data_IF_137417783606
#
_entry.id   IF_137417783606
#
_cell.length_a   1.000
_cell.length_b   1.000
_cell.length_c   1.000
_cell.angle_alpha   90.00
_cell.angle_beta   90.00
_cell.angle_gamma   90.00
#
_symmetry.space_group_name_H-M   'P 1'
#
loop_
_entity.id
_entity.type
_entity.pdbx_description
1 polymer ?
#
# COMPACT_ATOMS: atom_id res chain seq x y z
N UNK A 1 -9.94 6.90 -1.33
CA UNK A 1 -9.63 6.08 -2.48
C UNK A 1 -10.77 5.38 -3.75
N UNK A 2 -11.04 6.39 -4.24
CA UNK A 2 -11.96 5.87 -5.86
C UNK A 2 -11.10 5.05 -6.48
N UNK A 3 -11.28 4.31 -6.55
CA UNK A 3 -10.67 3.19 -7.48
C UNK A 3 -10.41 1.81 -7.06
N UNK A 4 -9.69 1.62 -5.59
CA UNK A 4 -8.85 0.97 -5.55
C UNK A 4 -9.79 -0.37 -4.62
N UNK A 5 -11.16 -0.72 -5.32
CA UNK A 5 -12.16 -1.44 -4.62
C UNK A 5 -11.26 -2.74 -3.91
N UNK A 6 -11.88 -2.88 -2.46
CA UNK A 6 -11.22 -4.04 -1.90
C UNK A 6 -10.15 -3.52 -1.28
N UNK A 7 -9.83 -2.34 -1.10
CA UNK A 7 -8.43 -2.22 -0.18
C UNK A 7 -9.41 -1.75 1.44
N UNK A 8 -9.03 -2.75 2.16
CA UNK A 8 -9.83 -2.33 3.28
C UNK A 8 -9.29 -1.48 4.48
N UNK A 9 -7.60 -1.52 4.33
CA UNK A 9 -6.88 -0.24 5.22
C UNK A 9 -5.42 0.07 4.20
N UNK A 10 -5.03 1.44 4.40
CA UNK A 10 -4.05 2.05 3.37
C UNK A 10 -3.70 2.17 4.64
N UNK A 11 -2.21 2.45 4.83
CA UNK A 11 -2.29 3.03 6.62
C UNK A 11 -0.48 3.66 5.81
N UNK A 12 -0.07 4.93 5.78
CA UNK A 12 1.06 5.32 5.55
C UNK A 12 1.86 5.77 6.57
N UNK A 13 3.26 5.44 7.39
CA UNK A 13 3.62 5.68 8.21
C UNK A 13 5.50 6.08 8.32
N UNK A 14 5.59 6.63 9.27
CA UNK A 14 7.45 6.92 9.57
C UNK A 14 7.68 6.33 10.57
N UNK A 15 8.83 5.53 10.78
CA UNK A 15 9.58 5.19 11.92
C UNK A 15 10.01 5.98 12.68
N UNK A 16 9.80 6.71 13.78
CA UNK A 16 10.95 7.57 14.83
C UNK A 16 12.50 7.23 14.96
N UNK A 17 12.51 5.51 14.43
CA UNK A 17 13.99 5.49 14.34
C UNK A 17 14.90 5.04 12.62
N UNK A 18 13.65 5.21 12.05
CA UNK A 18 13.90 5.53 10.17
C UNK A 18 13.15 6.81 9.92
N UNK A 19 13.27 7.96 9.98
CA UNK A 19 13.12 8.78 9.69
C UNK A 19 13.14 9.65 7.87
N UNK A 20 13.52 8.66 7.54
CA UNK A 20 13.39 9.05 6.01
C UNK A 20 13.18 7.49 5.37
N UNK A 21 12.22 6.94 5.98
CA UNK A 21 11.64 5.21 5.52
C UNK A 21 10.17 5.76 5.59
N UNK A 22 9.56 5.58 4.58
CA UNK A 22 8.01 5.37 4.70
C UNK A 22 7.61 4.05 4.93
N UNK A 23 6.95 3.72 5.61
CA UNK A 23 6.46 2.34 5.80
C UNK A 23 4.57 2.24 5.22
N UNK A 24 4.01 1.95 4.08
CA UNK A 24 2.79 1.51 3.85
C UNK A 24 2.43 0.28 4.19
N UNK A 25 1.46 -0.12 4.89
CA UNK A 25 0.66 -1.20 5.29
C UNK A 25 -0.67 -1.33 4.79
N UNK A 26 -0.76 -2.32 3.82
CA UNK A 26 -2.10 -2.47 3.18
C UNK A 26 -2.74 -3.68 3.15
N UNK A 27 -3.91 -3.64 3.60
CA UNK A 27 -4.64 -4.87 3.69
C UNK A 27 -6.09 -4.74 2.35
N UNK A 28 -5.91 -5.77 1.96
CA UNK A 28 -6.87 -5.88 0.93
C UNK A 28 -7.89 -7.51 1.11
N UNK A 29 -8.85 -7.24 0.35
CA UNK A 29 -9.62 -8.20 0.25
C UNK A 29 -9.55 -9.58 -0.46
N UNK A 30 -8.55 -9.02 -1.19
CA UNK A 30 -8.00 -10.61 -2.06
C UNK A 30 -6.97 -9.78 -2.80
N UNK A 31 -5.36 -10.62 -3.76
CA UNK A 31 -4.41 -10.48 -4.06
C UNK A 31 -5.40 -9.59 -6.02
N UNK A 32 -6.15 -10.15 -6.02
CA UNK A 32 -7.03 -9.70 -7.74
C UNK A 32 -7.52 -8.28 -7.60
N UNK A 33 -7.93 -7.53 -6.01
CA UNK A 33 -8.38 -6.73 -5.97
C UNK A 33 -7.51 -5.46 -5.20
N UNK A 34 -6.36 -5.58 -5.06
CA UNK A 34 -5.08 -5.35 -4.79
C UNK A 34 -4.54 -5.10 -6.18
N UNK A 35 -4.42 -5.82 -7.22
CA UNK A 35 -3.92 -6.09 -8.83
C UNK A 35 -4.51 -4.88 -9.49
N UNK A 36 -6.28 -5.14 -9.61
CA UNK A 36 -7.12 -4.29 -10.31
C UNK A 36 -6.71 -2.66 -9.95
N UNK A 37 -6.11 -2.32 -8.52
CA UNK A 37 -6.02 -1.37 -8.09
C UNK A 37 -4.57 -0.59 -8.78
N UNK A 38 -4.04 -1.17 -9.01
CA UNK A 38 -2.67 -0.72 -10.08
C UNK A 38 -3.15 -0.27 -11.04
N UNK A 39 -4.28 -0.50 -12.13
CA UNK A 39 -4.37 -0.18 -13.37
C UNK A 39 -5.55 1.28 -12.82
N UNK A 40 -5.72 1.75 -11.76
CA UNK A 40 -6.50 2.95 -11.34
C UNK A 40 -5.67 3.89 -11.82
N UNK A 41 -7.34 5.32 -12.38
CA UNK A 41 -6.86 6.32 -13.31
C UNK A 41 -5.68 6.96 -11.92
N UNK A 42 -4.58 7.40 -12.48
CA UNK A 42 -4.04 8.42 -11.86
C UNK A 42 -2.80 7.81 -10.37
N UNK A 43 -2.98 6.11 -10.87
CA UNK A 43 -1.65 5.26 -9.74
C UNK A 43 -0.14 5.47 -10.58
N UNK A 44 -0.02 4.92 -12.18
CA UNK A 44 0.80 5.34 -13.26
C UNK A 44 1.51 6.02 -12.89
N UNK A 45 0.55 7.77 -13.07
CA UNK A 45 0.89 9.06 -13.03
C UNK A 45 1.44 9.39 -11.22
N UNK A 46 0.84 8.51 -10.10
CA UNK A 46 1.80 8.72 -9.04
C UNK A 46 2.87 7.93 -9.25
N UNK A 47 2.90 6.47 -9.43
CA UNK A 47 3.91 5.92 -9.46
C UNK A 47 5.08 6.51 -10.12
N UNK A 48 5.08 7.07 -11.20
CA UNK A 48 6.58 8.02 -12.08
C UNK A 48 6.86 9.16 -11.32
N UNK A 49 5.85 9.74 -10.52
CA UNK A 49 6.44 10.84 -9.49
C UNK A 49 7.37 10.45 -8.62
N UNK A 50 6.21 9.54 -8.15
CA UNK A 50 6.78 8.92 -6.19
C UNK A 50 8.71 8.06 -6.84
N UNK A 51 8.56 7.32 -7.82
CA UNK A 51 9.93 6.34 -8.23
C UNK A 51 11.17 7.56 -7.51
N UNK A 52 11.37 8.82 -8.21
CA UNK A 52 12.75 9.47 -8.57
C UNK A 52 12.75 10.06 -6.85
N UNK A 53 11.80 9.34 -5.73
CA UNK A 53 12.14 10.46 -4.53
C UNK A 53 13.09 8.71 -4.05
N UNK A 54 12.50 7.76 -4.71
CA UNK A 54 13.28 6.72 -3.77
C UNK A 54 15.13 6.62 -3.94
N UNK A 55 15.65 6.36 -2.55
CA UNK A 55 16.44 6.01 -2.26
C UNK A 55 17.15 4.65 -3.30
N UNK A 56 16.41 3.67 -3.46
CA UNK A 56 16.43 2.36 -3.92
C UNK A 56 15.04 1.96 -4.76
N UNK A 57 14.99 0.75 -4.59
CA UNK A 57 13.38 -0.40 -5.16
C UNK A 57 13.02 -0.14 -3.76
N UNK A 58 11.42 -0.29 -3.69
CA UNK A 58 10.62 -0.08 -2.42
C UNK A 58 11.11 -1.72 -1.67
N UNK A 59 11.14 -2.16 -0.62
CA UNK A 59 11.35 -3.49 -0.73
C UNK A 59 9.56 -4.18 0.01
N UNK A 60 9.30 -5.09 -0.13
CA UNK A 60 7.64 -5.24 -0.14
C UNK A 60 8.13 -6.93 0.82
N UNK A 61 6.89 -7.04 1.58
CA UNK A 61 6.91 -8.77 2.39
C UNK A 61 5.29 -8.70 2.14
N UNK A 62 4.72 -9.84 2.00
CA UNK A 62 3.26 -10.41 1.36
C UNK A 62 2.72 -11.28 2.55
N UNK A 63 1.47 -11.06 3.17
CA UNK A 63 1.20 -11.03 4.58
C UNK A 63 -0.30 -11.84 4.48
N UNK A 64 -0.54 -12.88 5.14
CA UNK A 64 -1.84 -12.90 5.64
C UNK A 64 -2.45 -12.82 6.73
N UNK A 65 -3.34 -11.96 6.62
CA UNK A 65 -3.77 -11.55 8.32
C UNK A 65 -4.36 -12.47 8.61
N UNK A 66 -4.68 -13.48 9.88
CA UNK A 66 -4.79 -14.30 10.94
C UNK A 66 -6.11 -13.60 11.63
N UNK A 67 -6.31 -11.93 11.90
CA UNK A 67 -7.26 -11.21 12.86
C UNK A 67 -6.88 -10.21 13.33
N UNK A 68 -7.84 -9.00 13.79
CA UNK A 68 -7.17 -7.90 14.34
C UNK A 68 -8.11 -7.30 14.65
N UNK A 69 -8.22 -5.90 15.93
CA UNK A 69 -8.69 -5.19 16.17
C UNK A 69 -9.28 -3.75 14.95
N UNK A 70 -9.96 -4.17 14.50
CA UNK A 70 -10.98 -3.14 13.33
C UNK A 70 -10.63 -3.43 11.81
N UNK A 71 -10.22 -4.90 12.16
CA UNK A 71 -10.08 -5.52 10.25
C UNK A 71 -11.89 -6.36 10.15
N UNK A 72 -12.49 -5.85 9.71
CA UNK A 72 -13.56 -6.05 9.28
C UNK A 72 -14.09 -7.97 9.49
N UNK A 73 -15.46 -8.90 9.39
CA UNK A 73 -15.17 -9.85 9.33
C UNK A 73 -14.64 -10.65 8.36
#
# INVERSE_FOLDING_TARGET
MDGARGCQAYVVNVSPQEPDTVWVTEIWRSAEDHEASLAARGVRELVERATPLLAGPPERTELTPLGGAGLGP
#
